data_IF_207707917080
#
_entry.id   IF_207707917080
#
_cell.length_a   1.000
_cell.length_b   1.000
_cell.length_c   1.000
_cell.angle_alpha   90.00
_cell.angle_beta   90.00
_cell.angle_gamma   90.00
#
_symmetry.space_group_name_H-M   'P 1'
#
loop_
_entity.id
_entity.type
_entity.pdbx_description
1 polymer ?
#
# COMPACT_ATOMS: atom_id res chain seq x y z
N UNK A 1 8.41 -0.42 8.19
CA UNK A 1 7.09 -1.40 8.31
C UNK A 1 7.48 -1.97 7.06
N UNK A 2 7.05 -3.20 6.83
CA UNK A 2 7.38 -4.27 5.32
C UNK A 2 5.72 -4.99 5.13
N UNK A 3 5.58 -5.22 4.22
CA UNK A 3 4.25 -6.38 3.64
C UNK A 3 4.82 -6.58 2.37
N UNK A 4 4.63 -8.27 3.05
CA UNK A 4 5.42 -9.17 1.76
C UNK A 4 4.23 -10.11 1.54
N UNK A 5 3.59 -10.73 0.02
CA UNK A 5 3.08 -11.13 -0.06
C UNK A 5 3.29 -12.74 0.48
N UNK A 6 2.35 -13.00 1.66
CA UNK A 6 2.31 -14.14 2.18
C UNK A 6 0.57 -14.53 3.03
N UNK A 7 0.74 -15.66 3.32
CA UNK A 7 -0.56 -15.93 4.13
C UNK A 7 -1.38 -15.03 4.70
N UNK A 8 -2.12 -14.40 4.75
CA UNK A 8 -3.33 -13.63 5.72
C UNK A 8 -3.59 -14.32 7.08
N UNK A 9 -2.94 -13.69 7.97
CA UNK A 9 -3.10 -13.82 9.63
C UNK A 9 -4.66 -12.96 10.02
N UNK A 10 -5.69 -14.01 10.41
CA UNK A 10 -6.18 -13.10 11.13
C UNK A 10 -6.44 -12.28 12.36
N UNK A 11 -6.62 -11.05 11.65
CA UNK A 11 -6.61 -9.57 13.18
C UNK A 11 -6.79 -10.62 14.10
N UNK A 12 -5.88 -10.01 15.41
CA UNK A 12 -6.29 -10.12 16.70
C UNK A 12 -7.42 -8.86 17.23
N UNK A 13 -8.23 -9.42 17.70
CA UNK A 13 -9.97 -8.25 18.27
C UNK A 13 -8.89 -7.30 19.05
N UNK A 14 -8.91 -5.71 18.87
CA UNK A 14 -7.76 -5.02 19.76
C UNK A 14 -8.68 -3.97 20.06
N UNK A 15 -9.30 -3.88 21.59
CA UNK A 15 -10.17 -2.69 22.13
C UNK A 15 -8.91 -2.34 22.12
N UNK A 16 -8.14 -0.86 22.59
CA UNK A 16 -7.66 0.27 23.28
C UNK A 16 -7.67 0.68 24.10
N UNK A 17 -7.38 1.11 25.56
CA UNK A 17 -8.02 2.34 25.86
C UNK A 17 -7.93 3.86 25.77
N UNK A 18 -7.30 3.85 24.07
CA UNK A 18 -7.05 5.56 23.71
C UNK A 18 -8.45 5.12 22.68
N UNK A 19 -9.92 4.34 22.82
CA UNK A 19 -10.56 4.36 21.78
C UNK A 19 -11.00 3.66 21.19
N UNK A 20 -9.54 3.19 20.21
CA UNK A 20 -9.38 2.68 18.70
C UNK A 20 -10.56 1.25 19.06
N UNK A 21 -11.00 1.18 17.70
CA UNK A 21 -11.99 -0.19 17.93
C UNK A 21 -11.87 -0.89 16.91
N UNK A 22 -12.56 -2.12 16.15
CA UNK A 22 -12.57 -2.87 14.96
C UNK A 22 -13.09 -1.73 13.95
N UNK A 23 -13.91 -0.55 14.27
CA UNK A 23 -13.87 0.33 12.80
C UNK A 23 -13.45 0.96 12.58
N UNK A 24 -12.11 1.46 13.55
CA UNK A 24 -10.97 2.07 13.03
C UNK A 24 -10.02 1.30 12.32
N UNK A 25 -9.65 0.26 13.31
CA UNK A 25 -8.71 -0.81 11.71
C UNK A 25 -9.53 -1.26 10.81
N UNK A 26 -10.65 -1.12 10.23
CA UNK A 26 -10.58 -1.48 9.23
C UNK A 26 -10.83 -0.37 8.29
N UNK A 27 -10.91 0.58 9.23
CA UNK A 27 -10.59 1.84 7.65
C UNK A 27 -10.02 2.15 6.44
N UNK A 28 -10.32 2.38 5.65
CA UNK A 28 -9.58 2.26 4.32
C UNK A 28 -9.67 1.04 3.75
N UNK A 29 -9.61 0.06 3.93
CA UNK A 29 -8.97 -1.29 3.64
C UNK A 29 -9.90 -1.07 2.26
N UNK A 30 -10.69 -0.72 2.20
CA UNK A 30 -12.12 -0.99 0.94
C UNK A 30 -12.63 0.35 0.21
N UNK A 31 -11.88 1.20 0.27
CA UNK A 31 -12.22 2.85 -0.12
C UNK A 31 -11.67 2.61 -1.60
N UNK A 32 -12.36 3.54 -2.05
CA UNK A 32 -12.41 3.48 -3.50
C UNK A 32 -10.80 4.00 -4.32
N UNK A 33 -10.23 3.13 -5.22
CA UNK A 33 -8.82 3.84 -5.51
C UNK A 33 -8.50 3.91 -6.66
N UNK A 34 -7.81 4.58 -8.00
CA UNK A 34 -7.43 4.66 -8.96
C UNK A 34 -6.91 3.32 -8.99
N UNK A 35 -7.20 2.43 -10.29
CA UNK A 35 -6.55 1.54 -11.05
C UNK A 35 -5.56 1.87 -11.09
N UNK A 36 -4.23 0.75 -11.18
CA UNK A 36 -3.14 0.90 -11.68
C UNK A 36 -2.24 0.50 -12.67
N UNK A 37 -2.88 0.84 -13.81
CA UNK A 37 -2.18 0.46 -15.20
C UNK A 37 -1.01 -0.41 -15.23
N UNK A 38 -0.80 -1.17 -15.99
CA UNK A 38 0.99 -1.49 -16.65
C UNK A 38 0.63 -1.70 -18.22
N UNK A 39 2.30 -2.38 -18.05
CA UNK A 39 2.27 -2.47 -19.49
C UNK A 39 3.41 -3.91 -19.81
N UNK A 40 3.06 -4.64 -21.17
CA UNK A 40 4.04 -5.65 -21.21
C UNK A 40 5.73 -5.66 -21.00
N UNK A 41 6.25 -6.56 -20.12
CA UNK A 41 7.47 -6.75 -19.57
C UNK A 41 8.36 -7.11 -20.61
N UNK A 42 9.38 -6.77 -21.09
CA UNK A 42 10.27 -7.26 -22.22
C UNK A 42 11.06 -8.10 -22.13
N UNK A 43 11.82 -8.26 -20.16
CA UNK A 43 12.79 -8.70 -20.02
C UNK A 43 12.48 -9.70 -18.82
N UNK A 44 13.62 -10.57 -18.77
CA UNK A 44 13.60 -10.87 -17.54
C UNK A 44 14.82 -11.23 -16.60
N UNK A 45 14.68 -11.53 -15.25
CA UNK A 45 15.71 -11.76 -14.03
C UNK A 45 16.09 -10.55 -13.87
N UNK A 46 15.31 -8.97 -13.87
CA UNK A 46 16.14 -8.18 -13.08
C UNK A 46 14.59 -7.86 -12.36
N UNK A 47 15.11 -7.20 -10.90
CA UNK A 47 13.93 -6.34 -10.51
C UNK A 47 14.06 -4.78 -9.91
N UNK A 48 12.77 -4.27 -9.43
CA UNK A 48 12.60 -2.86 -9.79
C UNK A 48 12.31 -2.51 -8.66
N UNK A 49 12.86 -1.12 -7.76
CA UNK A 49 12.41 -0.50 -6.98
C UNK A 49 11.90 0.84 -7.01
N UNK A 50 11.05 1.48 -6.85
CA UNK A 50 10.37 2.30 -6.38
C UNK A 50 10.02 3.00 -5.04
N UNK A 51 10.81 4.24 -4.99
CA UNK A 51 10.41 5.01 -3.82
C UNK A 51 9.85 6.16 -4.06
N UNK A 52 9.00 6.53 -3.21
CA UNK A 52 7.57 6.95 -2.87
C UNK A 52 7.58 8.06 -2.08
N UNK A 53 8.65 9.29 -1.87
CA UNK A 53 8.16 10.11 -0.43
C UNK A 53 6.81 10.86 0.03
N UNK A 54 6.35 11.19 -1.17
CA UNK A 54 5.61 11.90 -0.59
C UNK A 54 3.94 11.04 -0.20
N UNK A 55 4.36 10.14 0.30
CA UNK A 55 3.01 9.13 0.73
C UNK A 55 2.02 9.95 2.00
N UNK A 56 0.79 10.58 1.65
CA UNK A 56 -0.16 11.23 2.39
C UNK A 56 -1.30 10.07 2.67
N UNK A 57 -1.93 9.93 4.15
CA UNK A 57 -3.34 9.59 4.25
C UNK A 57 -3.73 9.99 5.68
N UNK A 58 -4.66 10.06 6.26
CA UNK A 58 -5.96 10.56 7.09
C UNK A 58 -5.43 9.27 8.12
N UNK A 59 -5.00 9.57 9.18
CA UNK A 59 -5.57 9.18 10.74
C UNK A 59 -7.36 8.94 10.91
N UNK A 60 -7.80 7.95 11.36
CA UNK A 60 -9.03 7.17 11.16
C UNK A 60 -9.27 8.06 12.55
N UNK A 61 -8.65 7.90 13.49
CA UNK A 61 -8.95 8.64 14.91
C UNK A 61 -9.00 9.67 15.01
N UNK A 62 -7.94 10.59 14.51
CA UNK A 62 -7.34 11.88 14.81
C UNK A 62 -8.26 12.53 13.80
N UNK A 63 -7.67 12.27 12.35
CA UNK A 63 -8.62 13.07 11.21
C UNK A 63 -7.11 13.85 11.19
N UNK A 64 -5.68 13.50 11.57
CA UNK A 64 -4.65 14.26 10.95
C UNK A 64 -3.89 13.86 10.11
N UNK A 65 -3.44 14.30 8.56
CA UNK A 65 -2.36 14.25 8.29
C UNK A 65 -1.57 12.92 8.69
N UNK A 66 -1.30 12.17 8.10
CA UNK A 66 -0.32 11.25 8.23
C UNK A 66 0.83 11.26 6.79
N UNK A 67 2.22 11.29 7.25
CA UNK A 67 3.53 11.53 6.04
C UNK A 67 4.04 10.52 6.32
N UNK A 68 4.93 9.95 5.24
CA UNK A 68 5.62 8.87 5.09
C UNK A 68 6.50 8.70 3.66
N UNK A 69 6.90 7.59 3.38
CA UNK A 69 7.94 7.28 2.11
C UNK A 69 7.63 5.66 1.96
N UNK A 70 6.46 5.06 0.95
CA UNK A 70 7.05 4.27 0.65
C UNK A 70 7.74 3.44 -0.61
N UNK A 71 7.89 2.15 -0.25
CA UNK A 71 9.29 1.50 -1.16
C UNK A 71 8.45 0.74 -1.40
N UNK A 72 8.47 0.76 -3.31
CA UNK A 72 7.73 -0.33 -3.47
C UNK A 72 9.16 -1.50 -4.17
N UNK A 73 9.42 -2.69 -4.16
CA UNK A 73 10.38 -3.58 -4.61
C UNK A 73 9.56 -4.80 -5.23
N UNK A 74 10.05 -4.86 -6.69
CA UNK A 74 9.18 -6.23 -7.17
C UNK A 74 10.00 -7.07 -8.20
N UNK A 75 9.80 -8.20 -8.53
CA UNK A 75 10.28 -8.98 -9.38
C UNK A 75 9.15 -8.86 -10.91
N UNK A 76 9.42 -8.36 -11.87
CA UNK A 76 8.16 -8.50 -12.84
C UNK A 76 8.19 -9.62 -13.58
N UNK A 77 7.02 -10.41 -13.56
CA UNK A 77 6.18 -11.72 -14.78
C UNK A 77 6.38 -10.62 -15.89
N UNK A 78 5.31 -10.92 -16.58
CA UNK A 78 4.17 -10.71 -17.71
C UNK A 78 4.42 -9.09 -18.15
N UNK A 79 4.50 -8.14 -16.73
CA UNK A 79 3.71 -7.07 -16.79
C UNK A 79 4.46 -6.41 -16.08
N UNK A 80 4.77 -4.73 -16.17
CA UNK A 80 5.17 -3.92 -15.22
C UNK A 80 4.14 -2.70 -14.88
N UNK A 81 4.60 -2.32 -13.47
CA UNK A 81 3.62 -1.16 -13.43
C UNK A 81 3.83 0.03 -13.93
N UNK A 82 2.76 0.75 -14.53
CA UNK A 82 3.33 2.05 -15.31
C UNK A 82 3.19 3.36 -13.85
N UNK A 83 3.90 3.78 -14.36
CA UNK A 83 4.87 4.90 -12.96
C UNK A 83 3.62 6.02 -12.81
N UNK A 84 3.40 6.30 -13.66
CA UNK A 84 1.95 7.54 -13.82
C UNK A 84 0.81 7.42 -13.07
N UNK A 85 0.23 6.15 -13.59
CA UNK A 85 -1.07 5.13 -12.76
C UNK A 85 -0.70 5.24 -11.37
N UNK A 86 0.90 4.38 -11.41
CA UNK A 86 1.06 3.81 -9.67
C UNK A 86 1.32 5.52 -9.09
N UNK A 87 1.85 6.60 -9.36
CA UNK A 87 1.75 7.81 -8.60
C UNK A 87 0.26 8.34 -8.06
N UNK A 88 -0.38 8.41 -8.81
CA UNK A 88 -1.94 8.71 -8.84
C UNK A 88 -2.27 7.76 -7.91
N UNK A 89 -2.30 6.70 -8.09
CA UNK A 89 -2.94 5.74 -7.27
C UNK A 89 -2.06 6.13 -5.76
N UNK A 90 -1.14 6.12 -5.76
CA UNK A 90 -0.41 6.31 -4.30
C UNK A 90 -0.98 7.92 -3.85
N UNK A 91 -1.25 8.69 -4.47
CA UNK A 91 -1.67 10.18 -4.49
C UNK A 91 -3.25 10.25 -3.96
N UNK A 92 -3.84 9.19 -4.51
CA UNK A 92 -5.59 8.93 -3.72
C UNK A 92 -5.57 9.19 -2.73
N UNK A 93 -4.08 8.34 -1.34
CA UNK A 93 -4.77 8.16 0.05
C UNK A 93 -4.57 9.45 0.39
N UNK A 94 -4.34 10.70 0.30
CA UNK A 94 -4.17 11.77 0.99
C UNK A 94 -5.83 12.31 1.15
N UNK A 95 -6.70 11.32 0.43
CA UNK A 95 -8.28 11.65 0.75
C UNK A 95 -8.80 10.52 1.50
N UNK A 96 -7.76 9.56 2.33
CA UNK A 96 -8.32 7.96 2.62
C UNK A 96 -8.32 8.15 4.12
N UNK A 97 -9.18 8.09 5.27
CA UNK A 97 -8.38 7.53 6.61
C UNK A 97 -8.57 5.90 6.69
N UNK A 98 -6.97 5.87 6.83
CA UNK A 98 -6.21 4.82 7.04
C UNK A 98 -5.03 4.61 7.97
N UNK A 99 -4.97 3.66 8.88
CA UNK A 99 -3.87 3.25 8.99
C UNK A 99 -2.86 2.83 8.15
N UNK A 100 -1.43 3.02 8.81
CA UNK A 100 -0.17 2.77 8.28
C UNK A 100 -0.10 1.18 7.94
N UNK A 101 -0.59 0.40 8.83
CA UNK A 101 -0.30 -0.98 9.00
C UNK A 101 -1.30 -1.95 7.68
N UNK A 102 -2.38 -0.73 7.15
CA UNK A 102 -3.24 -1.34 5.99
C UNK A 102 -3.43 -0.71 5.11
N UNK A 103 -2.66 0.50 5.11
CA UNK A 103 -1.98 1.00 3.89
C UNK A 103 -0.87 0.44 2.93
N UNK A 104 0.30 -0.33 4.22
CA UNK A 104 1.11 -0.87 3.40
C UNK A 104 0.70 -2.77 2.96
N UNK A 105 -0.18 -2.90 3.13
CA UNK A 105 -0.77 -4.07 3.16
C UNK A 105 -1.77 -4.20 2.27
N UNK A 106 -2.76 -2.98 1.80
CA UNK A 106 -3.45 -3.04 1.07
C UNK A 106 -3.01 -2.30 -0.52
N UNK A 107 -1.54 -1.64 -0.50
CA UNK A 107 -0.40 -1.37 -1.43
C UNK A 107 -0.40 -2.24 -2.37
N UNK A 108 0.08 -2.94 -1.00
CA UNK A 108 1.14 -4.99 -2.11
C UNK A 108 -0.18 -5.38 -2.69
N UNK A 109 -1.31 -5.49 -2.29
CA UNK A 109 -2.88 -6.24 -2.60
C UNK A 109 -3.33 -5.72 -3.84
N UNK A 110 -2.82 -4.50 -3.98
CA UNK A 110 -3.50 -3.72 -5.24
C UNK A 110 -2.50 -4.20 -6.19
N UNK A 111 -0.66 -3.83 -5.75
CA UNK A 111 0.65 -4.00 -6.71
C UNK A 111 -0.24 -5.54 -7.31
N UNK A 112 0.16 -6.75 -6.45
CA UNK A 112 -0.02 -8.24 -7.05
C UNK A 112 -0.98 -7.85 -7.93
N UNK A 113 -2.46 -7.86 -7.91
CA UNK A 113 -3.42 -7.65 -8.62
C UNK A 113 -3.36 -6.89 -10.21
N UNK A 114 -2.61 -6.15 -9.97
CA UNK A 114 -2.49 -5.25 -10.94
C UNK A 114 -1.87 -5.80 -12.00
N UNK A 115 -0.10 -6.15 -11.12
CA UNK A 115 0.81 -6.40 -12.53
C UNK A 115 1.17 -8.31 -12.45
N UNK A 116 0.73 -9.10 -10.94
CA UNK A 116 0.65 -10.24 -11.08
C UNK A 116 2.52 -10.60 -11.04
N UNK A 117 3.21 -10.18 -10.01
CA UNK A 117 4.60 -10.09 -9.95
C UNK A 117 5.16 -11.83 -9.50
N UNK A 118 6.27 -12.05 -9.85
CA UNK A 118 7.22 -13.28 -9.07
C UNK A 118 7.07 -13.11 -8.08
N UNK A 119 7.67 -11.47 -7.47
CA UNK A 119 7.57 -11.42 -5.73
C UNK A 119 7.55 -10.12 -5.56
N UNK A 120 6.89 -9.60 -4.80
CA UNK A 120 7.00 -7.88 -4.19
C UNK A 120 6.71 -8.10 -2.89
N UNK A 121 7.32 -7.07 -2.56
CA UNK A 121 7.88 -6.24 -0.64
C UNK A 121 7.13 -4.68 -1.13
N UNK A 122 6.82 -4.20 -0.30
CA UNK A 122 5.79 -3.51 0.25
C UNK A 122 6.72 -2.90 1.33
N UNK A 123 7.76 -1.34 1.64
CA UNK A 123 8.23 -0.89 3.15
C UNK A 123 7.05 0.47 3.16
N UNK A 124 6.81 0.87 3.87
CA UNK A 124 6.44 1.78 4.53
C UNK A 124 7.16 2.45 5.71
N UNK A 125 7.66 3.88 5.55
CA UNK A 125 8.87 4.49 6.89
C UNK A 125 7.58 5.72 7.01
N UNK A 126 7.51 6.23 8.11
CA UNK A 126 6.42 7.01 9.00
C UNK A 126 6.79 7.98 9.61
N UNK A 127 6.91 9.19 9.14
CA UNK A 127 7.18 10.17 10.16
C UNK A 127 5.96 10.00 11.69
N UNK A 128 6.39 10.12 12.69
CA UNK A 128 5.62 10.33 13.49
C UNK A 128 4.94 11.59 14.13
#
# INVERSE_FOLDING_TARGET
>A
MTAKGSKKRKPARATTKLGYNERHAKSGISAPLPDIETFPNQYKGYEITIVIPEYTAICPKTNLPDFGTITLHYKPDKHCLELKALKTYIHAYRNVGIFYENAVNRILQDIVRACRPIKATVTGEFAA
#
